data_IF_119620755766
#
_entry.id   IF_119620755766
#
_cell.length_a   1.000
_cell.length_b   1.000
_cell.length_c   1.000
_cell.angle_alpha   90.00
_cell.angle_beta   90.00
_cell.angle_gamma   90.00
#
_symmetry.space_group_name_H-M   'P 1'
#
loop_
_entity.id
_entity.type
_entity.pdbx_description
1 polymer ?
#
# COMPACT_ATOMS: atom_id res chain seq x y z
N UNK A 1 14.61 -1.83 -28.10
CA UNK A 1 14.98 -1.48 -26.76
C UNK A 1 14.40 0.31 -26.66
N UNK A 2 14.12 0.69 -27.85
CA UNK A 2 13.37 2.27 -27.52
C UNK A 2 11.77 1.82 -28.03
N UNK A 3 11.40 1.12 -28.53
CA UNK A 3 10.00 0.56 -28.93
C UNK A 3 9.47 -0.06 -27.70
N UNK A 4 9.90 -0.80 -26.95
CA UNK A 4 9.33 -1.42 -25.26
C UNK A 4 9.21 -0.27 -24.12
N UNK A 5 10.41 0.65 -24.53
CA UNK A 5 10.54 1.97 -23.42
C UNK A 5 8.90 2.31 -23.18
N UNK A 6 8.85 2.50 -25.18
CA UNK A 6 7.64 3.48 -25.42
C UNK A 6 6.27 2.80 -25.01
N UNK A 7 6.43 1.70 -25.17
CA UNK A 7 4.83 0.85 -24.67
C UNK A 7 5.19 0.97 -23.26
N UNK A 8 6.10 0.78 -22.27
CA UNK A 8 5.66 0.40 -21.20
C UNK A 8 5.33 2.03 -20.78
N UNK A 9 5.83 3.54 -21.40
CA UNK A 9 5.21 4.72 -21.04
C UNK A 9 3.80 4.64 -21.20
N UNK A 10 3.47 3.97 -21.85
CA UNK A 10 1.72 3.92 -22.56
C UNK A 10 0.76 3.30 -21.37
N UNK A 11 1.51 1.71 -20.94
CA UNK A 11 0.98 0.83 -20.10
C UNK A 11 1.51 1.23 -18.47
N UNK A 12 1.94 2.04 -18.36
CA UNK A 12 2.61 1.65 -17.48
C UNK A 12 4.01 1.27 -16.38
N UNK A 13 4.12 1.36 -15.59
CA UNK A 13 5.32 0.79 -15.62
C UNK A 13 4.93 -0.61 -14.12
N UNK A 14 3.88 -0.12 -13.80
CA UNK A 14 2.98 -1.78 -12.87
C UNK A 14 2.50 -2.25 -13.51
N UNK A 15 1.52 -2.49 -14.47
CA UNK A 15 1.14 -3.05 -15.01
C UNK A 15 1.80 -3.85 -16.71
N UNK A 16 2.80 -2.90 -17.09
CA UNK A 16 3.59 -3.45 -18.81
C UNK A 16 4.86 -4.52 -17.74
N UNK A 17 4.11 -5.99 -18.65
CA UNK A 17 4.97 -7.00 -18.46
C UNK A 17 6.05 -6.70 -19.87
N UNK A 18 7.51 -6.92 -19.18
CA UNK A 18 8.12 -6.97 -20.37
C UNK A 18 8.35 -8.66 -21.25
N UNK A 19 8.40 -8.78 -22.68
CA UNK A 19 8.63 -10.30 -23.10
C UNK A 19 9.54 -10.81 -22.54
N UNK A 20 9.18 -12.00 -21.67
CA UNK A 20 9.60 -13.21 -21.15
C UNK A 20 10.67 -12.44 -19.64
N UNK A 21 9.79 -11.45 -19.20
CA UNK A 21 10.43 -10.50 -18.03
C UNK A 21 8.71 -10.61 -17.27
N UNK A 22 9.02 -9.70 -16.18
CA UNK A 22 8.09 -9.83 -15.16
C UNK A 22 7.67 -8.30 -15.18
N UNK A 23 6.32 -7.82 -14.79
CA UNK A 23 5.86 -6.74 -14.70
C UNK A 23 6.18 -6.20 -13.07
N UNK A 24 5.59 -5.11 -13.03
CA UNK A 24 5.38 -4.22 -11.44
C UNK A 24 4.34 -4.83 -10.51
N UNK A 25 3.26 -5.68 -10.81
CA UNK A 25 2.45 -6.62 -10.56
C UNK A 25 2.82 -7.88 -10.32
N UNK A 26 3.44 -8.87 -10.83
CA UNK A 26 4.20 -9.75 -10.46
C UNK A 26 5.68 -9.52 -9.47
N UNK A 27 5.68 -8.63 -8.80
CA UNK A 27 6.42 -8.33 -7.99
C UNK A 27 5.79 -7.90 -6.61
N UNK A 28 4.71 -7.56 -6.78
CA UNK A 28 3.98 -6.89 -5.91
C UNK A 28 3.60 -8.20 -4.85
N UNK A 29 3.06 -9.16 -5.88
CA UNK A 29 2.83 -10.08 -5.56
C UNK A 29 3.55 -10.96 -4.37
N UNK A 30 5.04 -11.01 -5.36
CA UNK A 30 5.96 -11.60 -3.91
C UNK A 30 6.40 -10.46 -2.88
N UNK A 31 6.31 -9.17 -3.18
CA UNK A 31 6.47 -8.67 -1.95
C UNK A 31 5.37 -8.56 -1.11
N UNK A 32 4.16 -8.79 -1.04
CA UNK A 32 2.87 -8.97 -0.26
C UNK A 32 3.29 -10.24 0.49
N UNK A 33 4.00 -12.14 -0.32
CA UNK A 33 4.06 -13.11 0.44
C UNK A 33 5.64 -13.12 1.24
N UNK A 34 6.05 -12.15 0.79
CA UNK A 34 7.39 -11.36 2.29
C UNK A 34 7.05 -10.84 2.97
N UNK A 35 5.77 -9.97 2.95
CA UNK A 35 5.46 -9.42 4.47
C UNK A 35 4.52 -10.17 5.02
N UNK A 36 3.77 -11.21 4.68
CA UNK A 36 3.12 -11.58 5.34
C UNK A 36 4.03 -12.88 6.01
N UNK A 37 5.09 -13.12 5.06
CA UNK A 37 6.08 -14.19 5.71
C UNK A 37 6.64 -13.49 7.55
N UNK A 38 7.26 -12.05 6.75
CA UNK A 38 7.88 -11.44 7.95
C UNK A 38 7.11 -11.40 9.41
N UNK A 39 5.58 -10.68 8.77
CA UNK A 39 4.73 -10.22 10.10
C UNK A 39 4.84 -12.00 11.24
N UNK A 40 4.93 -12.87 10.56
CA UNK A 40 4.45 -14.06 11.51
C UNK A 40 5.98 -14.09 12.09
N UNK A 41 6.91 -14.05 11.53
CA UNK A 41 8.30 -14.39 12.23
C UNK A 41 8.77 -13.18 13.16
N UNK A 42 8.15 -11.81 13.00
CA UNK A 42 7.77 -10.87 14.01
C UNK A 42 7.13 -11.29 15.14
N UNK A 43 5.89 -11.49 14.70
CA UNK A 43 4.70 -12.09 15.94
C UNK A 43 4.75 -13.45 16.61
N UNK A 44 5.55 -14.30 16.18
CA UNK A 44 6.09 -15.68 16.51
C UNK A 44 7.43 -15.49 17.33
N UNK A 45 8.15 -14.12 17.79
CA UNK A 45 9.79 -13.94 17.88
C UNK A 45 10.67 -14.32 17.67
N UNK A 46 10.65 -14.68 16.74
CA UNK A 46 11.79 -15.73 16.16
C UNK A 46 12.63 -14.69 15.84
N UNK A 47 11.76 -13.33 15.19
CA UNK A 47 13.37 -12.53 15.29
C UNK A 47 13.90 -11.58 16.35
N UNK A 48 13.11 -11.87 17.28
CA UNK A 48 13.42 -11.01 18.61
C UNK A 48 14.23 -11.88 19.59
N UNK A 49 15.68 -11.46 19.44
CA UNK A 49 16.87 -12.15 20.61
C UNK A 49 16.41 -12.79 22.36
N UNK A 50 15.53 -11.03 22.14
CA UNK A 50 15.21 -10.11 23.73
C UNK A 50 14.10 -10.04 24.04
N UNK A 51 13.20 -10.41 24.50
CA UNK A 51 11.98 -9.69 24.93
C UNK A 51 12.02 -8.47 25.59
N UNK A 52 13.03 -8.15 25.56
CA UNK A 52 13.00 -6.30 26.11
C UNK A 52 13.90 -5.50 24.93
N UNK A 53 14.71 -5.71 23.87
CA UNK A 53 15.11 -5.12 22.56
C UNK A 53 13.85 -4.59 21.80
N UNK A 54 14.09 -3.64 21.24
CA UNK A 54 13.67 -2.67 20.50
C UNK A 54 13.79 -3.81 18.78
N UNK A 55 12.92 -4.40 17.98
CA UNK A 55 13.33 -4.83 16.89
C UNK A 55 13.46 -4.21 15.28
N UNK A 56 14.73 -3.68 15.26
CA UNK A 56 15.08 -2.60 13.83
C UNK A 56 15.24 -3.68 12.89
N UNK A 57 14.38 -3.87 11.58
CA UNK A 57 14.83 -3.76 10.38
C UNK A 57 15.61 -3.61 9.42
N UNK A 58 16.41 -4.36 8.49
CA UNK A 58 17.26 -3.51 7.63
C UNK A 58 16.76 -4.62 6.34
N UNK A 59 16.10 -3.39 5.16
CA UNK A 59 16.00 -4.36 4.02
C UNK A 59 16.60 -4.38 2.85
N UNK A 60 17.88 -4.66 2.30
CA UNK A 60 18.55 -4.23 1.19
C UNK A 60 17.54 -4.76 -0.06
N UNK A 61 17.28 -3.95 -0.81
CA UNK A 61 16.66 -4.41 -2.32
C UNK A 61 17.07 -3.58 -3.51
N UNK A 62 16.28 -3.74 -4.50
CA UNK A 62 16.22 -2.97 -5.74
C UNK A 62 14.99 -1.93 -6.00
N UNK A 63 15.11 -1.00 -6.32
CA UNK A 63 14.60 0.88 -6.44
C UNK A 63 13.20 0.10 -6.74
N UNK A 64 12.69 -0.92 -8.14
CA UNK A 64 11.28 -1.17 -7.85
C UNK A 64 11.05 -1.56 -7.01
N UNK A 65 11.65 -2.89 -6.32
CA UNK A 65 10.77 -3.25 -5.35
C UNK A 65 11.09 -2.75 -4.16
N UNK A 66 11.63 -1.60 -3.54
CA UNK A 66 11.42 -0.79 -2.65
C UNK A 66 10.01 0.13 -2.96
N UNK A 67 9.69 0.75 -4.49
CA UNK A 67 8.73 1.71 -4.02
C UNK A 67 7.35 0.73 -4.13
N UNK A 68 7.47 -0.41 -4.61
CA UNK A 68 6.05 -1.71 -4.74
C UNK A 68 5.92 -2.31 -3.03
N UNK A 69 7.13 -2.21 -2.30
CA UNK A 69 7.26 -2.49 -1.03
C UNK A 69 6.49 -1.42 0.00
N UNK A 70 6.47 0.09 -0.16
CA UNK A 70 5.92 1.24 -0.05
C UNK A 70 4.79 1.41 0.00
N UNK A 71 4.54 0.98 -1.55
CA UNK A 71 2.83 1.13 -2.39
C UNK A 71 2.17 -0.04 -1.69
N UNK A 72 2.64 -0.96 -1.31
CA UNK A 72 2.08 -2.52 -0.42
C UNK A 72 1.75 -2.34 0.95
N UNK A 73 2.89 -1.42 1.61
CA UNK A 73 2.37 -1.35 3.03
C UNK A 73 1.58 -0.08 3.38
N UNK A 74 1.67 1.35 2.11
CA UNK A 74 0.93 2.09 3.13
C UNK A 74 -0.52 2.02 2.32
N UNK A 75 -0.55 0.81 1.26
CA UNK A 75 -1.71 0.57 0.55
C UNK A 75 -2.19 1.64 -0.56
N UNK A 76 -0.74 2.71 -1.52
CA UNK A 76 -1.38 3.16 -2.25
C UNK A 76 -1.45 2.77 -3.52
N UNK A 77 -2.22 3.75 -4.40
CA UNK A 77 -2.73 3.09 -6.01
C UNK A 77 -2.00 3.26 -6.54
N UNK A 78 -2.36 2.33 -7.76
CA UNK A 78 -1.35 1.97 -9.19
C UNK A 78 -1.03 3.73 -9.62
N UNK A 79 -1.87 4.58 -9.64
CA UNK A 79 -1.63 6.16 -10.03
C UNK A 79 -0.34 6.80 -9.18
N UNK A 80 -0.88 6.57 -7.82
CA UNK A 80 0.23 7.37 -7.12
C UNK A 80 1.64 6.60 -6.78
N UNK A 81 1.63 5.31 -7.16
CA UNK A 81 3.14 4.44 -7.60
C UNK A 81 3.78 5.32 -8.45
N UNK A 82 2.97 5.27 -9.89
CA UNK A 82 3.97 5.67 -10.87
C UNK A 82 4.34 7.02 -10.87
N UNK A 83 4.00 7.84 -9.95
CA UNK A 83 4.43 9.13 -9.72
C UNK A 83 5.73 8.90 -8.85
N UNK A 84 5.89 8.21 -8.18
CA UNK A 84 6.83 7.93 -7.57
C UNK A 84 8.44 7.65 -8.34
N UNK A 85 9.19 8.41 -7.74
CA UNK A 85 10.89 8.23 -8.22
C UNK A 85 11.79 7.09 -7.97
N UNK A 86 12.26 6.31 -8.77
CA UNK A 86 13.57 5.26 -8.13
C UNK A 86 14.10 6.17 -7.36
N UNK A 87 14.62 5.13 -5.87
CA UNK A 87 15.36 5.76 -5.08
C UNK A 87 17.46 5.83 -5.87
N UNK A 88 17.97 6.63 -5.33
CA UNK A 88 19.57 6.78 -5.68
C UNK A 88 19.81 5.43 -5.23
N UNK A 89 21.42 4.86 -5.80
CA UNK A 89 22.00 4.06 -5.13
C UNK A 89 22.28 4.40 -3.91
N UNK A 90 22.56 3.08 -3.22
CA UNK A 90 22.49 3.62 -1.64
C UNK A 90 21.84 4.60 -1.46
N UNK A 91 20.05 4.73 -1.56
CA UNK A 91 19.72 5.82 -0.91
C UNK A 91 18.77 5.01 0.31
N UNK A 92 18.62 5.62 1.36
CA UNK A 92 17.87 4.95 2.87
C UNK A 92 16.50 5.73 2.77
N UNK A 93 15.94 4.79 2.66
CA UNK A 93 13.81 5.22 3.34
C UNK A 93 13.75 4.96 4.65
N UNK A 94 14.01 5.49 5.47
CA UNK A 94 13.66 5.15 7.46
C UNK A 94 11.61 5.06 7.16
N UNK A 95 11.40 3.77 7.74
CA UNK A 95 9.60 4.03 8.17
C UNK A 95 10.09 3.89 9.70
N UNK A 96 9.52 4.75 10.53
CA UNK A 96 9.69 4.73 11.92
C UNK A 96 8.45 5.04 12.51
N UNK A 97 8.02 4.42 13.78
CA UNK A 97 7.04 4.02 14.66
C UNK A 97 6.70 5.65 15.46
N UNK A 98 5.37 5.97 14.39
CA UNK A 98 5.08 7.27 15.22
C UNK A 98 4.55 7.52 16.61
N UNK A 99 4.44 8.16 17.35
CA UNK A 99 3.42 8.54 18.36
C UNK A 99 2.75 7.97 18.92
N UNK A 100 1.65 7.30 17.25
CA UNK A 100 0.17 6.61 17.79
C UNK A 100 0.00 5.26 17.44
N UNK A 101 1.50 5.51 17.22
CA UNK A 101 1.57 3.54 16.91
C UNK A 101 1.25 3.04 15.64
N UNK A 102 1.43 3.60 14.29
CA UNK A 102 1.89 3.35 13.14
C UNK A 102 3.01 3.93 12.24
N UNK A 103 3.27 3.32 11.53
CA UNK A 103 4.80 3.71 10.74
C UNK A 103 4.35 4.61 9.81
N UNK A 104 5.38 5.38 9.72
CA UNK A 104 5.21 6.81 8.69
C UNK A 104 6.60 7.16 7.97
N UNK A 105 6.85 7.37 7.22
CA UNK A 105 8.30 8.09 6.75
C UNK A 105 8.40 9.11 6.73
N UNK A 106 7.05 10.22 7.47
CA UNK A 106 7.42 11.73 7.67
C UNK A 106 8.01 12.01 9.40
N UNK A 107 8.26 10.68 10.11
CA UNK A 107 8.27 10.91 11.46
C UNK A 107 10.14 10.85 10.91
N UNK A 108 10.67 10.31 10.33
CA UNK A 108 12.14 10.46 9.97
C UNK A 108 12.56 11.80 9.26
N UNK A 109 11.67 11.80 7.95
CA UNK A 109 12.25 12.35 6.98
C UNK A 109 11.61 14.05 6.70
N UNK A 110 11.80 14.76 6.11
CA UNK A 110 11.28 15.71 5.79
C UNK A 110 10.59 15.92 4.52
N UNK A 111 9.55 17.07 4.41
CA UNK A 111 8.58 17.15 3.66
C UNK A 111 8.74 17.13 2.08
N UNK A 112 9.97 18.10 1.93
CA UNK A 112 10.91 18.27 0.86
C UNK A 112 11.45 17.20 0.03
N UNK A 113 12.27 15.87 0.93
CA UNK A 113 12.28 14.70 0.63
C UNK A 113 11.55 14.06 0.53
N UNK A 114 10.12 13.92 0.63
CA UNK A 114 9.05 13.19 0.21
C UNK A 114 8.27 13.32 -1.01
N UNK A 115 8.69 15.11 -1.38
CA UNK A 115 8.34 15.31 -2.74
C UNK A 115 9.09 15.00 -3.54
N UNK A 116 10.76 15.25 -3.48
CA UNK A 116 11.35 14.60 -4.31
C UNK A 116 11.66 13.26 -4.67
N UNK A 117 11.34 12.41 -3.77
CA UNK A 117 10.82 11.14 -4.45
C UNK A 117 9.46 11.01 -5.00
N UNK A 118 8.85 11.92 -5.30
CA UNK A 118 7.69 11.88 -6.17
C UNK A 118 6.40 11.29 -5.28
N UNK A 119 6.28 11.27 -4.21
CA UNK A 119 5.12 11.43 -3.12
C UNK A 119 3.82 12.34 -3.80
N UNK A 120 2.66 12.30 -3.91
CA UNK A 120 1.72 13.23 -3.88
C UNK A 120 1.61 13.99 -2.49
N UNK A 121 0.48 15.63 -2.52
CA UNK A 121 0.34 15.70 -1.31
C UNK A 121 -0.77 15.02 -0.67
N UNK A 122 -1.40 13.96 -1.21
CA UNK A 122 -2.52 13.00 -0.32
C UNK A 122 -1.43 12.07 0.38
N UNK A 123 -0.64 11.98 -0.64
CA UNK A 123 0.66 10.55 0.63
C UNK A 123 1.30 11.27 1.53
N UNK A 124 1.91 12.67 1.02
CA UNK A 124 2.41 13.09 2.30
C UNK A 124 1.54 13.84 3.41
N UNK A 125 0.34 13.61 3.04
CA UNK A 125 -0.44 14.01 4.36
C UNK A 125 -1.27 12.50 4.52
N UNK A 126 -1.23 11.88 4.58
CA UNK A 126 -1.10 10.25 4.75
C UNK A 126 0.13 9.99 6.14
N UNK A 127 1.13 10.35 5.31
CA UNK A 127 2.43 9.95 6.18
C UNK A 127 2.42 11.11 7.65
N UNK A 128 2.13 12.22 6.96
CA UNK A 128 1.97 13.09 8.53
C UNK A 128 0.82 12.96 9.80
N UNK A 129 -0.15 12.31 9.26
CA UNK A 129 -1.00 11.60 9.66
C UNK A 129 -0.77 10.56 10.10
N UNK A 130 -0.42 9.82 10.21
CA UNK A 130 0.53 8.25 10.77
C UNK A 130 1.31 8.90 11.56
N UNK A 131 2.12 9.65 11.23
CA UNK A 131 2.91 9.94 12.48
C UNK A 131 2.94 10.62 13.59
N UNK A 132 1.67 11.28 13.72
CA UNK A 132 0.86 11.71 14.87
C UNK A 132 -0.55 10.58 15.56
N UNK A 133 -1.23 9.66 14.54
CA UNK A 133 -2.35 9.49 14.83
C UNK A 133 -2.58 8.22 15.62
N UNK A 134 -3.18 8.36 16.99
CA UNK A 134 -3.15 7.10 17.91
C UNK A 134 -4.10 5.96 17.42
N UNK A 135 -3.30 4.54 17.88
CA UNK A 135 -3.73 3.74 17.12
C UNK A 135 -4.99 3.44 17.19
N UNK A 136 -6.37 3.12 16.10
CA UNK A 136 -7.70 2.54 17.15
C UNK A 136 -8.40 4.06 16.47
N UNK A 137 -8.00 5.61 15.71
CA UNK A 137 -9.18 6.71 15.52
C UNK A 137 -8.77 6.38 14.13
N UNK A 138 -7.87 5.45 13.40
CA UNK A 138 -8.21 4.83 11.67
C UNK A 138 -9.06 4.95 11.45
N UNK A 139 -10.72 4.49 11.94
CA UNK A 139 -11.82 3.66 11.73
C UNK A 139 -12.92 4.83 11.76
N UNK A 140 -12.64 6.15 12.34
CA UNK A 140 -13.28 7.06 12.49
C UNK A 140 -13.61 8.55 11.68
N UNK A 141 -11.87 8.78 11.13
CA UNK A 141 -11.37 10.00 11.20
C UNK A 141 -11.32 9.77 9.01
N UNK A 142 -10.91 9.15 8.47
CA UNK A 142 -9.97 8.88 7.03
C UNK A 142 -11.38 8.14 6.11
N UNK A 143 -11.16 9.55 5.39
CA UNK A 143 -12.78 9.83 4.29
C UNK A 143 -12.37 8.67 3.13
N UNK A 144 -11.83 7.89 2.78
CA UNK A 144 -11.34 6.81 1.94
C UNK A 144 -11.28 5.25 2.11
N UNK A 145 -11.23 4.89 3.39
CA UNK A 145 -11.04 3.61 3.37
C UNK A 145 -12.60 2.66 3.31
N UNK A 146 -13.66 3.56 3.17
CA UNK A 146 -14.77 2.66 2.82
C UNK A 146 -14.89 3.02 1.10
N UNK A 147 -14.80 4.12 0.36
CA UNK A 147 -15.32 4.20 -0.84
C UNK A 147 -14.60 3.88 -2.29
N UNK A 148 -14.52 2.54 -2.20
CA UNK A 148 -13.40 2.39 -3.44
C UNK A 148 -13.45 1.17 -4.00
N UNK A 149 -14.09 0.08 -3.65
CA UNK A 149 -14.62 -1.23 -4.54
C UNK A 149 -15.88 -1.46 -4.54
N UNK A 150 -17.09 -1.41 -3.78
CA UNK A 150 -18.56 -1.97 -3.81
C UNK A 150 -19.65 -0.35 -3.77
N UNK A 151 -19.33 0.60 -3.80
CA UNK A 151 -20.05 1.57 -3.94
C UNK A 151 -21.31 1.68 -5.35
N UNK A 152 -20.87 0.81 -6.00
CA UNK A 152 -21.70 0.51 -7.62
C UNK A 152 -22.69 -0.51 -7.37
N UNK A 153 -22.33 -1.45 -6.38
CA UNK A 153 -23.14 -2.43 -6.02
C UNK A 153 -24.32 -1.90 -4.97
N UNK A 154 -24.86 -1.23 -4.35
CA UNK A 154 -25.48 -0.63 -3.65
C UNK A 154 -26.79 0.03 -4.83
N UNK A 155 -27.61 -0.48 -5.55
CA UNK A 155 -29.07 -0.75 -5.68
C UNK A 155 -29.72 -1.54 -6.37
N UNK A 156 -30.14 -2.73 -5.87
CA UNK A 156 -30.96 -3.51 -5.95
C UNK A 156 -31.91 -3.06 -5.41
N UNK A 157 -33.42 -2.72 -6.32
CA UNK A 157 -34.46 -2.44 -5.64
C UNK A 157 -35.23 -3.09 -4.56
N UNK A 158 -35.37 -2.65 -3.38
CA UNK A 158 -36.10 -3.45 -2.55
C UNK A 158 -37.13 -4.83 -2.98
N UNK A 159 -37.04 -6.02 -3.09
CA UNK A 159 -38.20 -7.06 -3.36
C UNK A 159 -38.96 -6.67 -2.26
N UNK A 160 -40.59 -6.04 -2.74
CA UNK A 160 -41.20 -5.60 -2.34
C UNK A 160 -42.13 -6.92 -1.26
N UNK A 161 -42.22 -7.00 0.06
CA UNK A 161 -42.90 -7.95 0.95
C UNK A 161 -44.00 -8.57 0.63
N UNK A 162 -44.54 -7.97 -0.99
CA UNK A 162 -46.48 -8.63 -0.55
C UNK A 162 -46.18 -9.61 -1.80
N UNK A 163 -44.99 -10.11 -2.33
CA UNK A 163 -44.95 -10.80 -3.25
C UNK A 163 -44.74 -12.32 -3.40
N UNK A 164 -45.44 -12.02 -1.76
CA UNK A 164 -45.83 -14.17 -1.35
C UNK A 164 -46.99 -14.03 -0.87
N UNK A 165 -48.14 -14.17 -1.75
CA UNK A 165 -49.58 -14.19 -1.33
C UNK A 165 -50.25 -14.40 -2.65
N UNK A 166 -50.24 -15.08 -2.72
CA UNK A 166 -51.25 -16.21 -3.45
C UNK A 166 -50.88 -17.38 -4.52
N UNK A 167 -51.19 -18.98 -4.29
CA UNK A 167 -51.01 -19.61 -5.32
C UNK A 167 -51.58 -21.02 -4.30
N UNK A 168 -52.47 -20.56 -3.73
CA UNK A 168 -53.82 -22.10 -3.48
C UNK A 168 -54.70 -21.57 -4.21
N UNK A 169 -54.61 -22.55 -5.54
CA UNK A 169 -56.04 -23.70 -6.40
C UNK A 169 -56.01 -24.13 -7.44
N UNK A 170 -55.95 -25.53 -7.41
CA UNK A 170 -56.41 -26.39 -8.72
C UNK A 170 -55.09 -27.69 -8.89
#
# INVERSE_FOLDING_TARGET
MARVKDLRNQFGRFFYRFPEGESGADVFDRVTSFLESLWRDIDSYRLNRSHYADLNLVIVSHGITMRIFLMRWFKWTVEQFEQLNNPKNCEIQVMQLGSGGEYSLAVHHTKEQLEEWGLTSDMITDQEWRAKAIRGQWYRDWPRFSDSFFDHLEDSPPTDPNDYASDDDN
#
